data_IF_358792584515
#
_entry.id   IF_358792584515
#
_cell.length_a   1.000
_cell.length_b   1.000
_cell.length_c   1.000
_cell.angle_alpha   90.00
_cell.angle_beta   90.00
_cell.angle_gamma   90.00
#
_symmetry.space_group_name_H-M   'P 1'
#
loop_
_entity.id
_entity.type
_entity.pdbx_description
1 polymer ?
#
# COMPACT_ATOMS: atom_id res chain seq x y z
N UNK A 1 -9.17 -0.42 10.84
CA UNK A 1 -10.35 -1.31 9.79
C UNK A 1 -11.05 -2.56 10.92
N UNK A 2 -9.97 -3.54 11.73
CA UNK A 2 -10.31 -4.15 12.31
C UNK A 2 -11.49 -3.93 13.73
N UNK A 3 -11.91 -3.07 14.06
CA UNK A 3 -12.66 -2.17 14.52
C UNK A 3 -14.38 -2.13 14.61
N UNK A 4 -13.98 -2.43 12.51
CA UNK A 4 -15.33 -2.49 12.53
C UNK A 4 -16.48 -3.13 11.60
N UNK A 5 -17.55 -3.51 12.35
CA UNK A 5 -18.37 -4.76 11.79
C UNK A 5 -18.54 -4.89 10.18
N UNK A 6 -18.55 -6.46 10.13
CA UNK A 6 -18.24 -6.34 8.47
C UNK A 6 -19.54 -5.98 7.84
N UNK A 7 -20.58 -6.21 8.17
CA UNK A 7 -21.93 -5.57 7.67
C UNK A 7 -22.39 -4.28 7.71
N UNK A 8 -21.34 -3.32 8.34
CA UNK A 8 -21.59 -1.66 8.56
C UNK A 8 -22.63 -1.33 7.32
N UNK A 9 -23.16 -1.27 7.31
CA UNK A 9 -24.20 0.04 6.31
C UNK A 9 -23.81 0.86 5.98
N UNK A 10 -23.37 1.47 6.46
CA UNK A 10 -22.51 2.62 6.29
C UNK A 10 -21.37 2.84 4.72
N UNK A 11 -21.26 1.25 4.85
CA UNK A 11 -20.32 1.17 3.69
C UNK A 11 -20.86 1.04 2.17
N UNK A 12 -22.53 0.11 2.40
CA UNK A 12 -23.18 0.09 1.47
C UNK A 12 -23.67 0.80 0.20
N UNK A 13 -23.41 0.43 -1.21
CA UNK A 13 -23.22 1.11 -1.96
C UNK A 13 -22.58 2.27 -1.91
N UNK A 14 -21.26 2.74 -1.43
CA UNK A 14 -20.76 3.72 -1.59
C UNK A 14 -19.22 3.85 -1.98
N UNK A 15 -18.59 4.84 -2.05
CA UNK A 15 -16.95 4.59 -2.09
C UNK A 15 -16.47 4.56 -0.71
N UNK A 16 -15.79 3.43 -0.89
CA UNK A 16 -14.64 3.67 0.17
C UNK A 16 -13.44 3.65 0.06
N UNK A 17 -12.63 4.51 1.12
CA UNK A 17 -11.41 4.81 1.23
C UNK A 17 -10.87 4.23 2.29
N UNK A 18 -9.95 2.82 1.40
CA UNK A 18 -8.83 2.51 2.68
C UNK A 18 -8.21 2.90 2.74
N UNK A 19 -7.35 3.61 4.24
CA UNK A 19 -5.95 4.27 4.10
C UNK A 19 -5.67 4.09 5.27
N UNK A 20 -4.13 4.10 5.23
CA UNK A 20 -3.09 4.03 6.29
C UNK A 20 -3.69 5.10 7.64
N UNK A 21 -3.61 3.85 8.28
CA UNK A 21 -4.16 5.00 9.59
C UNK A 21 -2.87 6.17 9.89
N UNK A 22 -1.30 6.08 9.73
CA UNK A 22 -0.98 7.26 10.01
C UNK A 22 -1.51 8.28 8.73
N UNK A 23 -1.85 8.22 8.09
CA UNK A 23 -2.24 9.69 6.83
C UNK A 23 -2.60 10.48 7.13
N UNK A 24 -4.03 10.77 8.38
CA UNK A 24 -4.00 12.14 8.88
C UNK A 24 -3.10 12.96 9.51
N UNK A 25 -1.95 11.84 10.36
CA UNK A 25 -0.59 12.86 10.81
C UNK A 25 0.16 12.86 9.60
N UNK A 26 0.61 12.53 9.03
CA UNK A 26 1.63 12.46 7.80
C UNK A 26 1.40 13.39 6.80
N UNK A 27 -0.10 13.72 6.43
CA UNK A 27 -0.48 14.51 5.24
C UNK A 27 -2.10 14.91 5.45
N UNK A 28 -2.77 15.61 6.50
CA UNK A 28 -4.07 16.19 7.10
C UNK A 28 -4.73 16.69 6.03
N UNK A 29 -4.14 17.32 4.80
CA UNK A 29 -4.78 17.91 4.33
C UNK A 29 -5.34 16.99 3.09
N UNK A 30 -4.08 16.05 2.50
CA UNK A 30 -4.62 15.10 1.36
C UNK A 30 -5.66 14.13 1.72
N UNK A 31 -5.45 13.88 3.17
CA UNK A 31 -6.64 13.13 4.16
C UNK A 31 -7.95 13.65 3.60
N UNK A 32 -8.04 14.43 4.04
CA UNK A 32 -9.34 15.50 3.81
C UNK A 32 -9.86 15.12 2.81
N UNK A 33 -8.96 15.93 1.42
CA UNK A 33 -9.48 16.14 -0.02
C UNK A 33 -10.17 14.07 -0.03
N UNK A 34 -9.23 13.18 0.18
CA UNK A 34 -9.65 12.32 -0.13
C UNK A 34 -10.53 11.95 0.54
N UNK A 35 -10.96 11.97 1.89
CA UNK A 35 -12.37 11.18 2.41
C UNK A 35 -13.17 11.62 2.19
N UNK A 36 -13.08 13.11 1.43
CA UNK A 36 -14.60 13.75 1.24
C UNK A 36 -15.76 13.14 0.40
N UNK A 37 -16.55 12.68 0.87
CA UNK A 37 -17.94 11.84 0.39
C UNK A 37 -17.79 10.57 0.39
N UNK A 38 -16.71 10.04 0.94
CA UNK A 38 -15.95 8.63 0.99
C UNK A 38 -16.18 8.05 2.45
N UNK A 39 -16.63 6.91 2.50
CA UNK A 39 -16.74 5.65 3.92
C UNK A 39 -15.42 5.68 3.97
N UNK A 40 -14.37 6.08 5.30
CA UNK A 40 -13.41 6.25 5.47
C UNK A 40 -12.94 4.55 6.71
N UNK A 41 -12.31 3.79 5.74
CA UNK A 41 -11.50 2.81 7.06
C UNK A 41 -10.01 2.82 7.08
N UNK A 42 -9.77 3.17 8.40
CA UNK A 42 -8.08 3.73 8.39
C UNK A 42 -7.54 2.16 9.13
N UNK A 43 -6.82 1.81 8.45
CA UNK A 43 -5.91 0.42 8.93
C UNK A 43 -4.61 0.65 9.11
N UNK A 44 -3.76 -0.20 10.13
CA UNK A 44 -2.46 -0.66 10.29
C UNK A 44 -1.79 -1.60 10.22
N UNK A 45 -1.88 -2.29 9.51
CA UNK A 45 -1.34 -3.69 9.46
C UNK A 45 -0.22 -3.90 10.22
N UNK A 46 0.62 -2.95 10.89
CA UNK A 46 1.89 -3.34 11.51
C UNK A 46 1.11 -3.27 12.99
N UNK A 47 -0.19 -3.01 13.72
CA UNK A 47 -1.10 -3.00 14.38
C UNK A 47 -2.73 -4.19 14.08
N UNK A 48 -2.77 -4.70 13.17
CA UNK A 48 -4.08 -5.43 12.74
C UNK A 48 -3.29 -6.92 12.08
N UNK A 49 -3.90 -7.99 12.93
CA UNK A 49 -3.33 -9.16 12.45
C UNK A 49 -3.86 -9.52 10.49
N UNK A 50 -3.19 -10.41 10.24
CA UNK A 50 -3.35 -10.81 8.71
C UNK A 50 -4.85 -11.04 8.09
N UNK A 51 -5.72 -11.41 8.96
CA UNK A 51 -6.99 -11.61 9.48
C UNK A 51 -7.64 -10.50 8.40
N UNK A 52 -7.78 -9.04 8.27
CA UNK A 52 -8.26 -8.16 7.82
C UNK A 52 -8.07 -8.39 6.17
N UNK A 53 -6.97 -9.16 5.92
CA UNK A 53 -7.68 -10.17 4.52
C UNK A 53 -8.63 -10.67 4.49
N UNK A 54 -9.12 -11.54 4.61
CA UNK A 54 -11.13 -11.59 4.81
C UNK A 54 -11.35 -11.10 5.51
N UNK A 55 -11.48 -10.08 6.57
CA UNK A 55 -12.34 -9.23 6.91
C UNK A 55 -12.59 -8.34 5.72
N UNK A 56 -11.55 -7.87 5.15
CA UNK A 56 -11.72 -6.78 4.14
C UNK A 56 -13.02 -7.58 2.84
N UNK A 57 -12.29 -9.06 2.69
CA UNK A 57 -13.53 -9.24 1.79
C UNK A 57 -14.58 -9.52 1.92
N UNK A 58 -15.13 -10.29 3.63
CA UNK A 58 -16.40 -10.50 4.04
C UNK A 58 -16.73 -8.50 4.05
N UNK A 59 -16.10 -7.76 4.29
CA UNK A 59 -16.80 -6.41 4.10
C UNK A 59 -17.53 -6.02 2.59
N UNK A 60 -16.31 -6.73 1.54
CA UNK A 60 -16.90 -6.40 0.38
C UNK A 60 -18.36 -6.88 -0.03
N UNK A 61 -18.17 -8.49 0.46
CA UNK A 61 -19.31 -9.18 -0.13
C UNK A 61 -20.71 -9.07 0.55
N UNK A 62 -20.06 -8.76 1.82
CA UNK A 62 -21.90 -8.09 2.72
C UNK A 62 -21.88 -6.78 2.49
N UNK A 63 -21.64 -5.54 1.91
CA UNK A 63 -21.89 -4.14 1.51
C UNK A 63 -21.99 -3.84 0.39
N UNK A 64 -21.75 -4.37 -0.30
CA UNK A 64 -21.49 -4.53 -1.93
C UNK A 64 -21.06 -2.68 -2.04
N UNK A 65 -20.21 -2.49 -1.36
CA UNK A 65 -19.51 -1.31 -2.02
C UNK A 65 -19.40 -0.68 -3.41
N UNK A 66 -19.79 0.73 -3.82
CA UNK A 66 -19.40 0.76 -5.69
C UNK A 66 -17.61 1.06 -6.06
N UNK A 67 -17.15 1.40 -5.58
CA UNK A 67 -15.55 1.23 -5.63
C UNK A 67 -14.85 1.32 -4.11
N UNK A 68 -14.06 0.90 -4.04
CA UNK A 68 -12.66 0.58 -2.94
C UNK A 68 -11.54 1.24 -3.50
N UNK A 69 -11.07 2.41 -2.76
CA UNK A 69 -9.97 3.82 -2.90
C UNK A 69 -8.73 3.23 -1.71
N UNK A 70 -8.19 2.10 -2.46
CA UNK A 70 -7.02 2.52 -1.24
C UNK A 70 -5.66 3.27 -1.45
N UNK A 71 -5.22 3.76 -0.45
CA UNK A 71 -4.61 4.93 -0.02
C UNK A 71 -3.25 4.79 0.95
N UNK A 72 -1.86 4.01 0.83
CA UNK A 72 -0.86 4.07 1.85
C UNK A 72 0.15 4.82 1.99
N UNK A 73 0.94 4.77 2.44
CA UNK A 73 2.38 5.66 2.47
C UNK A 73 3.27 4.89 1.74
N UNK A 74 3.98 5.53 0.77
CA UNK A 74 5.09 4.66 -0.07
C UNK A 74 6.00 4.60 0.96
N UNK A 75 6.88 3.19 0.61
CA UNK A 75 7.82 2.77 1.24
C UNK A 75 7.66 1.93 2.56
N UNK A 76 6.72 2.11 2.95
CA UNK A 76 6.34 1.28 4.40
C UNK A 76 6.16 0.12 3.97
N UNK A 77 6.97 -1.10 4.73
CA UNK A 77 6.43 -2.42 4.09
C UNK A 77 5.55 -2.94 4.58
N UNK A 78 4.75 -2.48 5.78
CA UNK A 78 3.62 -2.60 6.63
C UNK A 78 2.50 -2.26 5.93
N UNK A 79 2.48 -1.64 4.76
CA UNK A 79 1.67 -0.35 4.10
C UNK A 79 1.13 -1.43 2.74
N UNK A 80 1.73 -1.98 2.24
CA UNK A 80 2.54 -2.87 1.20
C UNK A 80 0.91 -3.67 1.09
N UNK A 81 0.98 -4.51 2.57
CA UNK A 81 0.17 -5.90 2.48
C UNK A 81 -1.22 -5.10 2.73
N UNK A 82 -1.39 -4.04 2.88
CA UNK A 82 -2.97 -3.16 2.98
C UNK A 82 -3.47 -3.14 1.23
N UNK A 83 -2.51 -2.92 1.06
CA UNK A 83 -2.60 -2.68 -0.91
C UNK A 83 -2.77 -4.05 -1.28
N UNK A 84 -1.97 -5.04 -1.04
CA UNK A 84 -2.27 -6.46 -1.37
C UNK A 84 -3.15 -6.97 -1.17
N UNK A 85 -3.84 -6.61 0.22
CA UNK A 85 -5.21 -7.05 0.67
C UNK A 85 -6.44 -6.83 -0.74
N UNK A 86 -6.61 -5.58 -0.56
CA UNK A 86 -7.67 -4.82 -2.10
C UNK A 86 -7.56 -5.79 -3.34
N UNK A 87 -6.20 -6.00 -3.42
CA UNK A 87 -5.92 -6.88 -4.36
C UNK A 87 -6.50 -8.12 -4.56
N UNK A 88 -6.56 -8.75 -3.07
CA UNK A 88 -6.48 -9.90 -2.68
C UNK A 88 -7.77 -9.87 -2.80
N UNK A 89 -8.92 -9.53 -2.40
CA UNK A 89 -10.25 -9.97 -2.50
C UNK A 89 -10.94 -10.14 -3.38
N UNK A 90 -10.54 -10.00 -4.76
CA UNK A 90 -11.06 -10.40 -5.50
C UNK A 90 -10.88 -12.16 -5.83
N UNK A 91 -9.74 -12.79 -5.64
CA UNK A 91 -9.39 -13.98 -5.42
C UNK A 91 -10.36 -14.65 -4.32
N UNK A 92 -10.23 -14.25 -3.43
CA UNK A 92 -11.27 -14.83 -1.94
C UNK A 92 -12.85 -14.50 -2.67
N UNK A 93 -13.16 -13.88 -3.02
CA UNK A 93 -14.66 -13.58 -3.16
C UNK A 93 -15.04 -14.19 -4.60
N UNK A 94 -13.88 -14.95 -5.64
CA UNK A 94 -14.59 -14.89 -6.57
C UNK A 94 -15.32 -14.63 -8.06
N UNK A 95 -14.66 -13.05 -7.73
CA UNK A 95 -15.53 -11.37 -8.49
C UNK A 95 -14.95 -10.04 -8.41
N UNK A 96 -15.27 -9.89 -9.67
CA UNK A 96 -14.63 -8.38 -9.55
C UNK A 96 -14.77 -7.45 -8.86
N UNK A 97 -13.78 -6.93 -8.24
CA UNK A 97 -13.57 -5.79 -7.04
C UNK A 97 -13.65 -4.24 -7.74
N UNK A 98 -14.47 -3.21 -7.92
CA UNK A 98 -13.65 -1.95 -8.86
C UNK A 98 -13.23 -1.11 -7.55
N UNK A 99 -11.96 -1.41 -8.24
CA UNK A 99 -11.14 -0.58 -7.16
C UNK A 99 -9.51 0.46 -7.60
N UNK A 100 -9.19 0.99 -6.73
CA UNK A 100 -7.85 2.19 -7.05
C UNK A 100 -6.97 2.25 -6.25
N UNK A 101 -6.06 2.31 -6.54
CA UNK A 101 -4.31 1.81 -5.75
C UNK A 101 -4.06 3.29 -5.67
N UNK A 102 -3.61 3.78 -4.80
CA UNK A 102 -2.94 4.88 -4.56
C UNK A 102 -1.35 4.79 -3.73
N UNK A 103 -0.41 5.18 -3.83
CA UNK A 103 0.67 5.63 -2.53
C UNK A 103 0.44 7.06 -2.32
N UNK A 104 1.21 7.40 -1.21
CA UNK A 104 1.50 8.45 -1.02
C UNK A 104 2.97 9.04 -1.25
N UNK A 105 3.68 9.09 -2.05
CA UNK A 105 5.27 9.33 -2.44
C UNK A 105 5.81 10.64 -1.05
N UNK A 106 7.04 10.08 -0.75
CA UNK A 106 7.26 11.25 0.65
C UNK A 106 6.62 11.75 1.19
N UNK A 107 5.24 11.07 1.94
CA UNK A 107 4.30 11.77 2.26
C UNK A 107 3.41 13.29 1.81
N UNK A 108 3.95 13.29 0.56
CA UNK A 108 3.69 14.67 -0.39
C UNK A 108 2.25 14.45 -1.39
N UNK A 109 3.43 13.74 -2.49
CA UNK A 109 2.53 13.32 -3.67
C UNK A 109 1.82 12.18 -3.81
N UNK A 110 0.60 11.88 -4.49
CA UNK A 110 -0.47 11.06 -4.72
C UNK A 110 0.01 10.38 -6.09
N UNK A 111 -0.08 9.11 -5.96
CA UNK A 111 0.47 8.40 -7.25
C UNK A 111 -0.30 7.40 -7.62
N UNK A 112 -0.93 7.21 -8.74
CA UNK A 112 -1.57 5.66 -8.74
C UNK A 112 -0.60 4.61 -9.37
N UNK A 113 -1.23 3.99 -8.37
CA UNK A 113 0.03 2.45 -9.26
C UNK A 113 -1.71 1.14 -9.48
N UNK A 114 -0.78 0.67 -10.47
CA UNK A 114 -1.73 -0.60 -11.30
C UNK A 114 -1.48 -1.26 -10.57
N UNK A 115 -2.90 -2.23 -10.40
CA UNK A 115 -3.00 -3.19 -9.82
C UNK A 115 -2.15 -4.59 -9.86
N UNK A 116 -1.48 -4.58 -11.29
CA UNK A 116 -0.22 -5.71 -11.63
C UNK A 116 0.77 -4.79 -10.98
N UNK A 117 1.08 -3.99 -10.38
CA UNK A 117 2.74 -3.59 -9.96
C UNK A 117 2.67 -4.14 -8.42
N UNK A 118 1.42 -4.40 -7.79
CA UNK A 118 0.92 -5.10 -6.76
C UNK A 118 1.43 -6.48 -6.71
N UNK A 119 0.93 -7.03 -7.53
CA UNK A 119 0.95 -8.37 -7.81
C UNK A 119 1.68 -8.45 -8.06
N UNK A 120 3.03 -8.37 -9.15
CA UNK A 120 4.47 -8.15 -9.18
C UNK A 120 5.22 -8.13 -8.49
N UNK A 121 5.10 -6.95 -6.98
CA UNK A 121 5.80 -6.75 -5.88
C UNK A 121 5.60 -8.07 -4.83
N UNK A 122 4.66 -8.87 -5.36
CA UNK A 122 4.81 -9.91 -3.97
C UNK A 122 5.80 -11.27 -4.70
N UNK A 123 6.28 -10.79 -5.90
CA UNK A 123 6.81 -12.10 -6.04
C UNK A 123 8.40 -11.37 -6.72
N UNK A 124 9.14 -11.61 -5.56
CA UNK A 124 10.52 -10.83 -5.69
C UNK A 124 11.89 -11.53 -6.86
N UNK A 125 11.40 -12.78 -7.36
CA UNK A 125 11.78 -13.35 -8.40
C UNK A 125 11.83 -12.71 -9.55
N UNK A 126 10.58 -12.41 -10.07
CA UNK A 126 9.95 -11.35 -10.33
C UNK A 126 10.91 -9.77 -10.52
N UNK A 127 10.53 -9.17 -9.39
CA UNK A 127 10.77 -7.86 -9.01
C UNK A 127 12.58 -7.49 -9.58
N UNK A 128 13.52 -8.72 -8.76
CA UNK A 128 15.07 -8.88 -8.80
C UNK A 128 15.07 -8.87 -10.41
N UNK A 129 14.73 -9.86 -11.36
CA UNK A 129 14.70 -9.47 -12.64
C UNK A 129 14.53 -8.00 -13.37
N UNK A 130 13.91 -7.59 -13.03
CA UNK A 130 13.12 -6.03 -13.40
C UNK A 130 14.71 -5.02 -12.79
N UNK A 131 15.13 -5.13 -11.18
CA UNK A 131 16.29 -4.24 -10.79
C UNK A 131 17.15 -4.91 -11.89
N UNK A 132 17.86 -6.06 -11.78
CA UNK A 132 18.74 -6.48 -12.78
C UNK A 132 19.12 -5.59 -14.14
N UNK A 133 17.60 -5.78 -14.77
CA UNK A 133 17.73 -5.72 -16.24
C UNK A 133 17.28 -3.74 -16.25
N UNK A 134 17.17 -3.02 -15.35
CA UNK A 134 17.16 -1.79 -15.27
C UNK A 134 17.42 -0.85 -13.82
N UNK A 135 19.25 -0.55 -13.99
CA UNK A 135 19.56 0.06 -13.17
C UNK A 135 19.28 1.45 -12.46
N UNK A 136 18.72 1.95 -13.50
CA UNK A 136 17.87 3.82 -13.41
C UNK A 136 16.91 3.46 -12.08
N UNK A 137 16.57 2.12 -11.69
CA UNK A 137 15.16 2.09 -10.98
C UNK A 137 15.93 2.58 -9.24
N UNK A 138 17.01 2.06 -9.12
CA UNK A 138 18.04 2.28 -8.44
C UNK A 138 18.89 4.00 -7.94
N UNK A 139 18.96 4.46 -8.80
CA UNK A 139 18.36 5.94 -8.82
C UNK A 139 17.57 6.63 -8.53
N UNK A 140 16.26 6.30 -8.54
CA UNK A 140 15.16 6.59 -8.50
C UNK A 140 14.79 6.08 -6.87
N UNK A 141 15.51 5.01 -6.47
CA UNK A 141 14.90 4.70 -5.00
C UNK A 141 15.78 5.28 -4.30
N UNK A 142 17.18 5.85 -4.88
CA UNK A 142 17.69 6.67 -3.94
C UNK A 142 17.89 7.86 -3.48
N UNK A 143 16.50 8.56 -4.42
CA UNK A 143 16.11 9.41 -3.85
C UNK A 143 15.22 10.13 -2.63
N UNK A 144 14.55 8.70 -2.87
CA UNK A 144 13.17 8.54 -1.74
C UNK A 144 13.92 7.51 -0.20
N UNK A 145 14.51 6.57 -0.26
CA UNK A 145 15.13 5.29 0.95
C UNK A 145 16.11 6.16 1.08
N UNK A 146 15.68 6.34 2.77
CA UNK A 146 17.22 6.32 3.56
C UNK A 146 17.54 5.47 3.81
N UNK A 147 16.94 4.21 3.98
CA UNK A 147 18.15 2.34 3.83
C UNK A 147 18.69 2.60 2.92
N UNK A 148 18.59 2.71 1.74
CA UNK A 148 19.32 2.70 0.78
C UNK A 148 20.28 3.41 0.56
N UNK A 149 20.03 4.83 0.52
CA UNK A 149 21.48 5.49 0.98
C UNK A 149 22.28 4.98 1.71
N UNK A 150 22.04 4.98 2.92
CA UNK A 150 22.91 3.68 3.92
C UNK A 150 23.83 3.08 3.56
N UNK A 151 22.61 2.12 3.09
CA UNK A 151 23.28 0.53 2.41
C UNK A 151 24.75 0.74 1.27
N UNK A 152 24.36 1.93 0.35
CA UNK A 152 25.26 2.44 -0.74
C UNK A 152 26.77 2.91 0.12
N UNK A 153 26.42 3.84 1.50
CA UNK A 153 27.66 4.27 2.53
C UNK A 153 28.52 3.19 3.02
N UNK A 154 27.78 2.14 3.40
CA UNK A 154 28.35 0.95 4.05
C UNK A 154 28.98 -0.46 2.95
N UNK A 155 28.60 0.08 1.58
CA UNK A 155 29.60 -0.52 0.88
C UNK A 155 30.54 0.13 0.01
N UNK A 156 30.80 1.45 0.09
CA UNK A 156 31.77 1.97 -0.11
C UNK A 156 33.19 2.41 1.63
N UNK A 157 32.38 1.79 2.48
CA UNK A 157 33.28 2.11 3.42
C UNK A 157 33.86 0.45 3.71
N UNK A 158 33.02 -0.24 3.34
CA UNK A 158 34.07 -1.78 3.33
C UNK A 158 34.85 -1.88 2.31
N UNK A 159 34.92 -1.70 1.17
CA UNK A 159 35.75 -1.36 0.38
C UNK A 159 37.06 -0.60 -0.12
N UNK A 160 37.14 0.45 1.56
CA UNK A 160 38.41 1.25 1.70
C UNK A 160 39.11 0.66 2.71
N UNK A 161 38.90 -0.37 3.51
CA UNK A 161 39.50 -1.01 4.56
C UNK A 161 40.22 -2.33 3.93
N UNK A 162 40.23 -2.32 3.36
CA UNK A 162 41.39 -3.78 3.05
C UNK A 162 42.24 -2.79 2.43
N UNK A 163 43.10 -2.21 2.69
CA UNK A 163 44.44 -1.59 2.71
C UNK A 163 45.26 -1.19 3.02
N UNK A 164 45.32 -2.24 3.94
CA UNK A 164 46.59 -1.75 4.89
C UNK A 164 47.03 -3.35 4.90
#
# INVERSE_FOLDING_TARGET
>A
MWSTWAKALFMENREVLVASACLPAVNPRLFEELSQGRTVLLACPERESSAYYGKLASMIRSTRPRKIVVVTIDGSPHCFALQASVNEAEYILGERVDREHYVVVDGVELKKISPNAIRVARYLSIVSNVVESNPDILRELEKHSKEYKLSLKLSTESTGTTKA
#
